data_IF_619608851923
#
_entry.id   IF_619608851923
#
_cell.length_a   1.000
_cell.length_b   1.000
_cell.length_c   1.000
_cell.angle_alpha   90.00
_cell.angle_beta   90.00
_cell.angle_gamma   90.00
#
_symmetry.space_group_name_H-M   'P 1'
#
loop_
_entity.id
_entity.type
_entity.pdbx_description
1 polymer ?
#
# COMPACT_ATOMS: atom_id res chain seq x y z
N UNK A 1 -8.63 -30.00 0.16
CA UNK A 1 -8.27 -28.70 1.64
C UNK A 1 -8.57 -27.85 1.34
N UNK A 2 -9.49 -26.62 2.20
CA UNK A 2 -9.26 -25.60 1.83
C UNK A 2 -8.22 -24.66 1.99
N UNK A 3 -8.14 -23.37 2.07
CA UNK A 3 -7.01 -22.76 2.23
C UNK A 3 -7.40 -21.97 3.57
N UNK A 4 -8.34 -22.14 4.03
CA UNK A 4 -8.43 -21.99 5.41
C UNK A 4 -7.62 -23.10 6.10
N UNK A 5 -7.80 -24.24 5.86
CA UNK A 5 -7.60 -26.01 6.76
C UNK A 5 -5.68 -25.42 6.47
N UNK A 6 -5.46 -25.03 5.06
CA UNK A 6 -3.81 -24.88 4.81
C UNK A 6 -3.17 -23.87 6.12
N UNK A 7 -4.00 -22.48 6.05
CA UNK A 7 -3.52 -21.56 6.46
C UNK A 7 -3.17 -22.00 8.43
N UNK A 8 -4.54 -22.52 8.69
CA UNK A 8 -4.66 -23.25 9.90
C UNK A 8 -3.19 -24.21 10.81
N UNK A 9 -2.96 -24.89 9.60
CA UNK A 9 -2.25 -25.97 9.81
C UNK A 9 -0.53 -25.38 9.80
N UNK A 10 -0.68 -24.38 9.17
CA UNK A 10 0.97 -23.50 8.57
C UNK A 10 0.84 -22.80 9.96
N UNK A 11 0.06 -21.90 10.64
CA UNK A 11 0.07 -21.22 11.55
C UNK A 11 0.00 -22.11 13.07
N UNK A 12 -0.33 -23.15 12.92
CA UNK A 12 -0.10 -24.24 14.37
C UNK A 12 1.37 -24.85 13.78
N UNK A 13 2.03 -25.21 12.97
CA UNK A 13 3.35 -25.71 12.92
C UNK A 13 4.46 -24.24 13.07
N UNK A 14 3.62 -22.96 12.94
CA UNK A 14 4.75 -21.93 12.91
C UNK A 14 4.86 -22.01 14.90
N UNK A 15 3.54 -21.65 15.53
CA UNK A 15 3.55 -21.68 16.77
C UNK A 15 4.28 -22.97 17.70
N UNK A 16 4.34 -23.97 17.20
CA UNK A 16 5.00 -25.23 17.71
C UNK A 16 6.70 -24.58 17.78
N UNK A 17 6.97 -24.49 16.65
CA UNK A 17 8.26 -23.84 15.98
C UNK A 17 8.67 -22.69 17.29
N UNK A 18 8.17 -21.26 17.32
CA UNK A 18 7.86 -20.48 18.20
C UNK A 18 8.09 -21.13 19.68
N UNK A 19 7.47 -22.05 19.94
CA UNK A 19 7.48 -22.38 21.32
C UNK A 19 8.65 -23.01 21.41
N UNK A 20 9.61 -23.99 20.33
CA UNK A 20 10.60 -24.47 20.74
C UNK A 20 10.39 -26.16 20.17
N UNK A 21 8.84 -26.44 20.56
CA UNK A 21 8.47 -27.90 19.99
C UNK A 21 8.46 -28.58 19.29
N UNK A 22 10.04 -28.92 18.62
CA UNK A 22 10.35 -29.14 17.26
C UNK A 22 9.96 -30.60 17.01
N UNK A 23 9.54 -31.42 17.51
CA UNK A 23 9.14 -32.60 17.25
C UNK A 23 7.48 -32.81 17.08
N UNK A 24 6.51 -31.97 17.68
CA UNK A 24 5.53 -31.74 17.01
C UNK A 24 5.58 -31.10 15.89
N UNK A 25 6.35 -29.91 15.62
CA UNK A 25 6.29 -29.54 14.34
C UNK A 25 6.81 -30.32 13.26
N UNK A 26 7.81 -31.38 13.45
CA UNK A 26 8.18 -32.07 12.67
C UNK A 26 7.06 -33.13 11.83
N UNK A 27 6.24 -33.71 12.89
CA UNK A 27 5.65 -34.95 13.37
C UNK A 27 4.43 -34.19 11.93
N UNK A 28 3.76 -32.78 12.42
CA UNK A 28 2.96 -32.25 11.09
C UNK A 28 3.43 -31.78 9.95
N UNK A 29 4.59 -31.47 9.79
CA UNK A 29 5.46 -31.62 8.32
C UNK A 29 5.50 -32.25 7.46
N UNK A 30 5.85 -33.58 8.54
CA UNK A 30 6.17 -34.88 7.67
C UNK A 30 4.78 -35.56 7.53
N UNK A 31 3.84 -35.17 7.72
CA UNK A 31 2.15 -35.51 7.65
C UNK A 31 1.98 -34.62 6.49
N UNK A 32 1.75 -33.26 6.60
CA UNK A 32 1.80 -32.01 5.27
C UNK A 32 2.71 -32.79 4.13
N UNK A 33 3.79 -33.24 4.18
CA UNK A 33 4.61 -33.82 2.52
C UNK A 33 4.08 -34.61 2.28
N UNK A 34 3.83 -36.04 3.06
CA UNK A 34 3.24 -37.23 2.72
C UNK A 34 1.84 -36.89 2.46
N UNK A 35 0.94 -36.58 2.44
CA UNK A 35 -0.76 -36.51 2.87
C UNK A 35 -0.67 -35.46 1.08
N UNK A 36 0.43 -34.52 0.90
CA UNK A 36 0.10 -33.60 -0.69
C UNK A 36 0.85 -34.27 -1.56
N UNK A 37 2.06 -35.00 -1.54
CA UNK A 37 2.70 -36.02 -2.39
C UNK A 37 4.11 -34.74 -2.26
N UNK A 38 4.36 -33.89 -1.44
CA UNK A 38 5.55 -33.04 -1.93
C UNK A 38 6.34 -33.36 -1.74
N UNK A 39 7.16 -34.33 -2.21
CA UNK A 39 8.53 -35.52 -2.00
C UNK A 39 9.67 -34.93 -2.29
N UNK A 40 9.85 -33.51 -2.71
CA UNK A 40 10.83 -32.76 -2.73
C UNK A 40 11.12 -32.15 -1.68
N UNK A 41 10.51 -31.76 -0.31
CA UNK A 41 11.16 -31.32 0.45
C UNK A 41 11.25 -32.63 1.56
N UNK A 42 11.20 -33.99 1.81
CA UNK A 42 11.26 -35.42 2.43
C UNK A 42 12.48 -34.74 2.69
N UNK A 43 13.78 -35.12 2.05
CA UNK A 43 15.28 -35.08 2.52
C UNK A 43 15.40 -33.84 2.99
N UNK A 44 14.99 -32.74 3.05
CA UNK A 44 15.38 -31.52 4.04
C UNK A 44 14.26 -31.66 5.29
N UNK A 45 13.34 -32.35 5.31
CA UNK A 45 12.64 -32.31 6.54
C UNK A 45 13.58 -33.63 7.55
N UNK A 46 13.81 -34.41 6.62
CA UNK A 46 14.33 -35.85 7.06
C UNK A 46 15.54 -35.29 7.76
N UNK A 47 16.62 -34.23 6.96
CA UNK A 47 17.82 -33.73 7.68
C UNK A 47 18.18 -32.98 8.84
N UNK A 48 17.03 -32.02 8.60
CA UNK A 48 16.84 -31.04 10.00
C UNK A 48 16.33 -32.08 10.97
N UNK A 49 15.28 -32.99 10.95
CA UNK A 49 14.77 -33.82 12.36
C UNK A 49 16.11 -34.74 12.50
N UNK A 50 16.80 -35.16 11.59
CA UNK A 50 18.46 -35.86 12.08
C UNK A 50 19.39 -35.20 13.05
N UNK A 51 19.52 -33.85 12.36
CA UNK A 51 19.78 -32.88 12.95
C UNK A 51 19.17 -32.61 15.10
N UNK A 52 18.26 -32.22 14.48
CA UNK A 52 17.76 -32.06 16.40
C UNK A 52 18.31 -33.53 17.08
N UNK A 53 17.77 -35.05 16.31
CA UNK A 53 18.06 -35.93 17.16
C UNK A 53 19.28 -36.18 17.60
N UNK A 54 20.21 -35.64 16.89
CA UNK A 54 21.69 -35.67 17.55
C UNK A 54 21.76 -34.51 18.39
N UNK A 55 21.55 -33.51 18.55
CA UNK A 55 21.46 -32.38 19.42
C UNK A 55 20.77 -33.07 20.66
N UNK A 56 19.59 -33.60 20.64
CA UNK A 56 19.34 -34.23 22.00
C UNK A 56 20.16 -35.47 22.22
N UNK A 57 20.50 -36.34 21.57
CA UNK A 57 21.62 -37.34 21.57
C UNK A 57 22.76 -36.65 22.34
N UNK A 58 23.69 -35.72 21.94
CA UNK A 58 24.84 -34.78 22.53
C UNK A 58 24.05 -34.60 24.27
N UNK A 59 23.34 -33.61 24.17
CA UNK A 59 22.89 -33.11 25.21
C UNK A 59 22.71 -33.47 26.56
N UNK A 60 21.52 -35.23 25.96
CA UNK A 60 21.72 -36.44 27.19
C UNK A 60 23.24 -37.30 27.51
N UNK A 61 24.24 -36.97 26.46
CA UNK A 61 25.26 -37.65 26.77
C UNK A 61 26.50 -36.83 27.36
N UNK A 62 25.90 -35.37 27.76
CA UNK A 62 26.49 -34.71 28.71
C UNK A 62 27.65 -33.79 27.67
N UNK A 63 27.70 -33.48 26.15
CA UNK A 63 28.80 -33.59 25.60
C UNK A 63 28.69 -31.63 25.52
N UNK A 64 29.67 -31.15 26.20
CA UNK A 64 29.53 -29.81 26.10
C UNK A 64 29.94 -29.29 25.43
N UNK A 65 29.56 -28.57 24.23
CA UNK A 65 29.08 -27.68 22.98
C UNK A 65 29.08 -26.21 23.02
N UNK A 66 29.93 -25.44 22.75
CA UNK A 66 30.08 -23.87 22.76
C UNK A 66 29.11 -23.43 21.91
N UNK A 67 28.94 -24.17 20.78
CA UNK A 67 28.12 -23.64 19.65
C UNK A 67 26.70 -23.90 19.71
N UNK A 68 26.24 -24.99 20.44
CA UNK A 68 24.81 -25.45 20.49
C UNK A 68 23.91 -24.54 20.57
N UNK A 69 23.79 -23.65 21.67
CA UNK A 69 23.13 -22.48 21.00
C UNK A 69 22.83 -21.79 19.32
N UNK A 70 23.95 -21.31 18.95
CA UNK A 70 23.99 -20.89 17.57
C UNK A 70 23.54 -22.22 16.69
N UNK A 71 23.74 -23.55 16.38
CA UNK A 71 23.37 -24.27 16.20
C UNK A 71 21.83 -24.85 16.14
N UNK A 72 21.55 -24.18 17.53
CA UNK A 72 19.59 -24.86 17.79
C UNK A 72 18.94 -23.60 17.28
N UNK A 73 19.19 -22.25 17.29
CA UNK A 73 18.99 -20.89 16.46
C UNK A 73 18.81 -21.39 14.68
N UNK A 74 19.61 -21.89 14.55
CA UNK A 74 19.86 -22.23 12.92
C UNK A 74 19.10 -23.09 12.45
N UNK A 75 18.98 -23.95 13.52
CA UNK A 75 17.86 -25.06 12.67
C UNK A 75 16.51 -24.98 13.34
N UNK A 76 15.86 -23.86 14.38
CA UNK A 76 14.90 -23.52 14.21
C UNK A 76 14.53 -22.57 13.37
N UNK A 77 15.23 -21.87 12.50
CA UNK A 77 15.34 -20.67 11.46
C UNK A 77 14.87 -21.78 9.90
N UNK A 78 16.01 -22.45 10.29
CA UNK A 78 15.84 -24.02 9.13
C UNK A 78 14.38 -24.68 8.89
N UNK A 79 13.62 -24.76 10.32
CA UNK A 79 12.08 -25.55 10.29
C UNK A 79 11.66 -24.72 9.86
N UNK A 80 11.31 -23.32 10.25
CA UNK A 80 10.43 -22.23 9.78
C UNK A 80 10.50 -21.90 8.30
N UNK A 81 11.86 -22.49 7.72
CA UNK A 81 12.07 -21.83 5.85
C UNK A 81 11.55 -22.62 5.56
N UNK A 82 11.18 -24.43 5.73
CA UNK A 82 10.80 -25.79 5.21
C UNK A 82 9.44 -25.73 5.43
N UNK A 83 8.80 -24.79 6.45
CA UNK A 83 7.49 -24.45 6.51
C UNK A 83 7.06 -24.02 5.72
N UNK A 84 7.55 -22.58 5.47
CA UNK A 84 7.52 -21.60 4.22
C UNK A 84 7.04 -22.59 2.88
N UNK A 85 8.40 -22.94 2.64
CA UNK A 85 8.01 -23.86 1.23
C UNK A 85 7.11 -24.82 1.05
N UNK A 86 7.05 -25.30 2.28
CA UNK A 86 5.77 -26.17 2.19
C UNK A 86 4.14 -25.84 1.98
N UNK A 87 4.13 -24.61 2.63
CA UNK A 87 3.11 -23.96 2.63
C UNK A 87 2.99 -23.09 1.24
N UNK A 88 3.85 -22.34 0.57
CA UNK A 88 3.71 -21.99 -0.46
C UNK A 88 3.52 -22.81 -1.35
N UNK A 89 4.48 -24.46 -1.60
CA UNK A 89 3.61 -25.37 -2.58
C UNK A 89 2.48 -25.57 -2.80
N UNK A 90 1.51 -25.88 -1.10
CA UNK A 90 0.54 -25.86 -1.21
C UNK A 90 -0.42 -24.81 -1.80
N UNK A 91 -0.16 -23.19 -1.28
CA UNK A 91 -0.79 -22.10 -1.89
C UNK A 91 -0.72 -22.30 -3.23
N UNK A 92 0.07 -22.57 -3.78
CA UNK A 92 0.73 -22.88 -5.08
C UNK A 92 -0.68 -23.63 -5.90
N UNK A 93 -0.69 -24.67 -5.61
CA UNK A 93 -1.69 -25.58 -6.13
C UNK A 93 -2.77 -25.50 -5.99
N UNK A 94 -3.44 -25.18 -4.69
CA UNK A 94 -4.93 -25.07 -4.19
C UNK A 94 -5.15 -23.95 -3.86
N UNK A 95 -4.92 -22.79 -3.44
CA UNK A 95 -5.59 -21.45 -3.32
C UNK A 95 -5.99 -20.96 -4.79
N UNK A 96 -7.12 -20.54 -4.61
CA UNK A 96 -8.10 -19.35 -5.63
C UNK A 96 -7.76 -18.43 -5.37
N UNK A 97 -7.21 -17.33 -4.42
CA UNK A 97 -6.69 -15.98 -4.11
C UNK A 97 -6.33 -15.69 -5.36
N UNK A 98 -6.76 -14.11 -5.47
CA UNK A 98 -6.11 -13.65 -7.28
C UNK A 98 -4.57 -13.55 -7.20
N UNK A 99 -3.93 -13.07 -6.15
CA UNK A 99 -2.67 -13.55 -5.49
C UNK A 99 -1.91 -14.66 -6.46
N UNK A 100 -2.56 -15.61 -5.90
CA UNK A 100 -1.74 -17.17 -6.68
C UNK A 100 -2.15 -17.34 -8.29
N UNK A 101 -3.41 -16.69 -8.67
CA UNK A 101 -3.81 -16.92 -10.14
C UNK A 101 -2.70 -15.88 -10.94
N UNK A 102 -2.50 -14.61 -10.62
CA UNK A 102 -1.61 -14.12 -10.85
C UNK A 102 -0.47 -14.60 -11.02
N UNK A 103 0.24 -14.80 -9.86
CA UNK A 103 1.69 -15.58 -9.72
C UNK A 103 1.93 -16.54 -10.54
N UNK A 104 0.85 -17.67 -10.40
CA UNK A 104 1.04 -18.97 -11.72
C UNK A 104 1.07 -18.36 -13.54
N UNK A 105 0.81 -17.29 -13.61
CA UNK A 105 0.39 -16.79 -15.10
C UNK A 105 1.12 -15.95 -15.36
N UNK A 106 2.13 -15.31 -14.02
CA UNK A 106 3.43 -14.40 -14.51
C UNK A 106 5.01 -15.38 -14.84
N UNK A 107 4.66 -16.48 -14.59
CA UNK A 107 5.80 -17.55 -14.52
C UNK A 107 6.94 -17.10 -15.87
N UNK A 108 6.63 -16.47 -16.99
CA UNK A 108 7.17 -16.50 -17.75
C UNK A 108 7.62 -14.65 -18.43
N UNK A 109 7.05 -13.71 -17.14
CA UNK A 109 7.25 -12.70 -16.83
C UNK A 109 8.29 -12.19 -16.04
N UNK A 110 8.88 -13.13 -15.17
CA UNK A 110 9.72 -12.64 -14.76
C UNK A 110 11.05 -12.24 -15.28
N UNK A 111 11.76 -10.78 -14.72
CA UNK A 111 12.67 -10.47 -15.28
C UNK A 111 14.19 -11.26 -15.78
N UNK A 112 14.79 -11.49 -16.38
CA UNK A 112 15.87 -12.63 -16.40
C UNK A 112 17.18 -11.79 -16.57
N UNK A 113 17.04 -10.74 -17.09
CA UNK A 113 18.68 -9.74 -17.43
C UNK A 113 17.90 -8.36 -17.24
N UNK A 114 18.14 -8.31 -15.96
CA UNK A 114 18.52 -7.02 -15.14
C UNK A 114 18.97 -5.74 -15.69
N UNK A 115 19.94 -5.85 -16.38
CA UNK A 115 20.85 -4.95 -16.94
C UNK A 115 20.13 -4.10 -18.24
N UNK A 116 19.46 -5.05 -19.02
CA UNK A 116 18.72 -4.91 -20.57
C UNK A 116 17.33 -4.03 -20.13
N UNK A 117 16.97 -4.63 -18.92
CA UNK A 117 15.77 -3.97 -18.18
C UNK A 117 16.73 -2.24 -17.67
N UNK A 118 17.02 -2.47 -16.89
CA UNK A 118 17.56 -1.17 -16.78
C UNK A 118 17.74 -0.18 -17.82
N UNK A 119 18.51 -1.05 -19.21
CA UNK A 119 18.65 0.26 -20.06
C UNK A 119 17.54 0.70 -20.72
N UNK A 120 16.26 0.01 -20.80
CA UNK A 120 15.35 -0.17 -21.49
C UNK A 120 14.40 1.03 -20.58
N UNK A 121 14.47 1.33 -18.84
CA UNK A 121 13.79 2.26 -18.14
C UNK A 121 14.63 3.46 -18.50
N UNK A 122 16.09 3.68 -18.32
CA UNK A 122 16.75 4.69 -18.83
C UNK A 122 16.43 5.36 -20.10
N UNK A 123 16.62 4.30 -21.08
CA UNK A 123 16.13 5.01 -22.43
C UNK A 123 14.55 5.58 -22.51
N UNK A 124 13.68 5.29 -22.12
CA UNK A 124 12.09 6.20 -21.98
C UNK A 124 12.40 7.42 -20.99
N UNK A 125 12.79 7.05 -20.28
CA UNK A 125 13.62 8.60 -19.27
C UNK A 125 14.09 9.85 -20.28
N UNK A 126 15.65 9.10 -20.80
CA UNK A 126 15.99 10.44 -21.86
C UNK A 126 15.04 10.63 -23.12
N UNK A 127 14.40 9.68 -23.51
CA UNK A 127 12.92 9.77 -24.44
C UNK A 127 11.81 10.99 -24.29
N UNK A 128 12.05 10.65 -23.04
CA UNK A 128 10.42 11.77 -21.97
C UNK A 128 10.84 12.91 -21.69
N UNK A 129 12.27 12.86 -21.86
CA UNK A 129 12.99 14.24 -21.35
C UNK A 129 13.39 15.04 -22.78
N UNK A 130 13.71 14.57 -24.07
CA UNK A 130 13.65 14.76 -24.88
C UNK A 130 12.83 15.42 -25.68
N UNK A 131 11.66 14.51 -25.46
CA UNK A 131 10.04 14.85 -26.03
C UNK A 131 9.70 15.86 -25.43
N UNK A 132 10.15 16.35 -23.71
CA UNK A 132 9.43 17.96 -23.34
C UNK A 132 10.04 18.99 -23.92
N UNK A 133 11.59 18.78 -24.80
CA UNK A 133 12.35 19.39 -25.12
C UNK A 133 12.10 20.20 -26.61
N UNK A 134 10.90 19.28 -27.16
CA UNK A 134 10.80 19.74 -28.88
C UNK A 134 9.22 19.60 -28.69
N UNK A 135 9.22 21.12 -28.96
CA UNK A 135 7.39 21.19 -29.50
C UNK A 135 6.76 21.26 -30.56
N UNK A 136 5.35 20.44 -30.72
CA UNK A 136 4.33 20.40 -31.80
C UNK A 136 4.59 19.30 -32.68
N UNK A 137 3.75 18.78 -32.90
CA UNK A 137 2.70 17.73 -33.92
C UNK A 137 2.28 16.91 -33.26
N UNK A 138 0.82 16.77 -34.36
CA UNK A 138 -0.19 15.69 -34.03
C UNK A 138 0.25 14.28 -33.69
N UNK A 139 0.99 13.48 -34.75
CA UNK A 139 1.59 12.85 -35.36
C UNK A 139 2.83 12.07 -33.49
N UNK A 140 3.00 13.24 -32.19
CA UNK A 140 3.62 12.80 -31.28
C UNK A 140 2.80 12.36 -30.15
N UNK A 141 1.60 12.70 -30.24
CA UNK A 141 0.72 12.02 -29.59
C UNK A 141 0.43 10.72 -29.73
N UNK A 142 0.00 9.73 -30.44
CA UNK A 142 0.32 8.54 -30.65
C UNK A 142 1.51 7.85 -30.04
N UNK A 143 2.46 8.45 -30.67
CA UNK A 143 3.77 8.23 -30.12
C UNK A 143 4.00 8.13 -28.21
N UNK A 144 3.88 9.72 -27.93
CA UNK A 144 3.55 9.27 -26.69
C UNK A 144 2.69 8.48 -25.69
N UNK A 145 1.54 8.37 -26.04
CA UNK A 145 0.60 7.79 -25.69
C UNK A 145 1.46 5.87 -25.30
N UNK A 146 1.64 5.54 -27.00
CA UNK A 146 2.46 4.62 -26.79
C UNK A 146 3.93 4.15 -25.96
N UNK A 147 4.88 5.08 -25.93
CA UNK A 147 5.64 5.36 -25.15
C UNK A 147 5.43 5.11 -23.44
N UNK A 148 4.64 5.76 -23.01
CA UNK A 148 3.94 5.77 -21.43
C UNK A 148 3.40 4.26 -21.34
N UNK A 149 2.72 3.70 -22.60
CA UNK A 149 1.87 2.03 -22.02
C UNK A 149 3.15 1.71 -21.58
N UNK A 150 4.17 1.46 -22.69
CA UNK A 150 5.06 0.75 -22.48
C UNK A 150 5.83 1.15 -21.37
N UNK A 151 6.24 2.08 -20.94
CA UNK A 151 6.92 2.24 -19.52
C UNK A 151 5.95 1.80 -18.23
N UNK A 152 4.32 1.66 -18.31
CA UNK A 152 3.92 1.43 -17.55
C UNK A 152 3.85 -0.08 -17.42
N UNK A 153 3.69 -0.74 -18.85
CA UNK A 153 3.93 -2.30 -18.67
C UNK A 153 5.39 -2.83 -17.50
N UNK A 154 5.90 -2.05 -18.18
CA UNK A 154 8.09 -1.77 -17.61
C UNK A 154 7.42 -2.00 -15.97
N UNK A 155 7.05 -0.44 -15.44
CA UNK A 155 6.81 -1.15 -14.00
C UNK A 155 5.92 -1.85 -13.21
N UNK A 156 4.35 -2.02 -13.87
CA UNK A 156 4.07 -3.15 -13.50
C UNK A 156 4.54 -4.55 -13.75
N UNK A 157 6.07 -4.56 -14.71
CA UNK A 157 6.38 -6.13 -14.56
C UNK A 157 7.18 -6.33 -13.39
N UNK A 158 7.81 -4.87 -12.85
CA UNK A 158 8.84 -4.91 -11.88
C UNK A 158 8.18 -4.68 -10.60
N UNK A 159 7.11 -4.59 -10.24
CA UNK A 159 6.11 -4.59 -9.72
C UNK A 159 5.94 -5.84 -9.38
N UNK A 160 5.55 -7.03 -9.98
CA UNK A 160 5.11 -8.02 -10.26
C UNK A 160 5.90 -9.34 -9.91
N UNK A 161 6.97 -8.81 -10.61
CA UNK A 161 8.69 -9.25 -10.22
C UNK A 161 8.93 -9.21 -8.74
N UNK A 162 8.75 -8.25 -8.43
CA UNK A 162 9.22 -8.48 -6.71
C UNK A 162 8.28 -8.93 -5.75
N UNK A 163 6.99 -8.61 -5.86
CA UNK A 163 5.94 -9.47 -5.37
C UNK A 163 6.11 -11.05 -5.22
N UNK A 164 5.81 -11.13 -6.58
CA UNK A 164 5.91 -12.65 -7.22
C UNK A 164 7.36 -13.39 -6.70
N UNK A 165 8.33 -13.13 -6.43
CA UNK A 165 9.74 -13.88 -6.07
C UNK A 165 9.31 -14.16 -4.35
N UNK A 166 9.97 -15.21 -4.38
CA UNK A 166 9.79 -15.93 -3.08
C UNK A 166 10.97 -15.46 -2.35
N UNK A 167 11.94 -15.33 -2.74
CA UNK A 167 13.42 -15.41 -2.26
C UNK A 167 14.51 -14.34 -2.79
N UNK A 168 14.49 -13.44 -2.45
CA UNK A 168 15.87 -12.40 -2.73
C UNK A 168 17.14 -12.68 -2.99
N UNK A 169 17.64 -13.04 -4.29
CA UNK A 169 18.63 -13.00 -4.50
C UNK A 169 19.99 -11.93 -4.75
N UNK A 170 20.76 -11.93 -4.37
CA UNK A 170 21.90 -10.91 -4.57
C UNK A 170 21.51 -9.99 -5.65
N UNK A 171 22.09 -10.51 -6.89
CA UNK A 171 21.27 -9.90 -8.22
C UNK A 171 20.01 -8.80 -8.01
N UNK A 172 19.10 -9.51 -7.62
CA UNK A 172 17.86 -8.54 -7.14
C UNK A 172 17.92 -7.85 -6.38
N UNK A 173 18.67 -7.76 -5.41
CA UNK A 173 19.08 -6.87 -4.06
C UNK A 173 20.02 -5.76 -5.05
N UNK A 174 21.00 -5.65 -5.84
CA UNK A 174 21.64 -5.17 -6.81
C UNK A 174 20.96 -4.15 -7.43
N UNK A 175 19.95 -4.77 -8.13
CA UNK A 175 18.80 -4.11 -9.33
C UNK A 175 17.99 -3.20 -8.68
N UNK A 176 17.35 -3.93 -7.48
CA UNK A 176 16.50 -3.10 -6.71
C UNK A 176 17.20 -1.86 -6.21
N UNK A 177 18.32 -1.82 -5.56
CA UNK A 177 19.11 -0.62 -5.27
C UNK A 177 19.51 0.10 -6.35
N UNK A 178 19.60 -0.39 -7.42
CA UNK A 178 20.12 0.67 -8.33
C UNK A 178 18.69 1.37 -8.94
N UNK A 179 17.54 0.55 -9.16
CA UNK A 179 15.84 1.39 -9.00
C UNK A 179 15.71 2.30 -8.32
N UNK A 180 15.92 2.06 -7.18
CA UNK A 180 15.35 3.06 -5.78
C UNK A 180 16.77 4.06 -5.79
N UNK A 181 18.04 4.11 -6.10
CA UNK A 181 18.87 5.48 -5.91
C UNK A 181 19.21 5.96 -7.10
N UNK A 182 18.95 5.41 -8.21
CA UNK A 182 19.42 5.62 -9.82
C UNK A 182 18.52 6.60 -10.85
N UNK A 183 18.23 7.33 -10.32
CA UNK A 183 17.08 8.58 -10.40
C UNK A 183 15.95 8.13 -11.68
N UNK A 184 16.10 6.76 -11.97
CA UNK A 184 15.49 6.03 -13.09
C UNK A 184 13.96 6.23 -12.77
N UNK A 185 13.61 5.61 -11.29
CA UNK A 185 12.02 6.05 -10.99
C UNK A 185 12.38 7.70 -10.22
N UNK A 186 10.85 7.76 -10.51
CA UNK A 186 10.08 8.64 -9.24
C UNK A 186 9.97 8.16 -8.34
N UNK A 187 9.56 8.86 -6.64
CA UNK A 187 9.12 8.36 -5.64
C UNK A 187 8.08 7.72 -5.50
N UNK A 188 6.95 8.35 -6.43
CA UNK A 188 5.39 7.40 -6.34
C UNK A 188 5.90 5.82 -7.07
N UNK A 189 6.84 6.07 -7.79
CA UNK A 189 6.81 4.42 -8.36
C UNK A 189 7.81 3.74 -7.75
N UNK A 190 9.01 4.16 -7.26
CA UNK A 190 9.70 3.50 -6.16
C UNK A 190 8.47 3.09 -4.70
N UNK A 191 8.00 3.68 -4.30
CA UNK A 191 6.73 3.11 -3.75
C UNK A 191 6.11 2.08 -3.57
N UNK A 192 5.63 2.64 -4.88
CA UNK A 192 5.33 1.56 -5.95
C UNK A 192 5.40 0.02 -5.59
N UNK A 193 7.25 0.24 -5.98
CA UNK A 193 8.03 -1.21 -5.59
C UNK A 193 8.02 -1.79 -4.29
N UNK A 194 7.89 -0.40 -3.26
CA UNK A 194 8.33 -1.50 -1.35
C UNK A 194 6.97 -1.68 -1.53
N UNK A 195 5.47 -1.76 -2.03
CA UNK A 195 4.66 -2.24 -1.92
C UNK A 195 4.54 -3.28 -2.54
N UNK A 196 5.32 -3.31 -3.82
CA UNK A 196 5.71 -5.26 -4.19
C UNK A 196 6.50 -5.70 -2.70
N UNK A 197 7.37 -5.50 -2.25
CA UNK A 197 8.16 -5.71 -1.74
C UNK A 197 7.32 -6.27 -0.14
N UNK A 198 6.44 -5.52 0.25
CA UNK A 198 5.90 -5.49 1.68
C UNK A 198 4.28 -6.79 0.72
N UNK A 199 4.15 -6.92 0.20
CA UNK A 199 3.54 -7.85 -0.16
C UNK A 199 3.99 -9.24 -0.41
N UNK A 200 5.40 -9.20 -1.17
CA UNK A 200 5.41 -10.33 -1.24
C UNK A 200 6.10 -10.93 0.50
N UNK A 201 6.81 -10.20 1.13
CA UNK A 201 7.06 -10.33 2.52
C UNK A 201 5.56 -11.02 3.47
N UNK A 202 4.20 -10.55 2.87
CA UNK A 202 3.30 -10.60 3.14
C UNK A 202 2.99 -12.01 2.69
N UNK A 203 3.02 -12.57 1.75
CA UNK A 203 3.43 -13.92 1.02
C UNK A 203 3.93 -14.93 1.77
N UNK A 204 5.60 -14.23 1.60
CA UNK A 204 6.54 -15.72 1.57
C UNK A 204 7.86 -14.69 2.52
N UNK A 205 8.20 -15.01 3.45
CA UNK A 205 8.81 -14.42 4.55
C UNK A 205 10.64 -14.55 3.93
N UNK A 206 10.77 -13.70 3.95
CA UNK A 206 12.58 -13.53 3.87
C UNK A 206 13.15 -12.35 4.62
N UNK A 207 14.22 -12.37 5.27
CA UNK A 207 15.26 -11.94 5.98
C UNK A 207 15.58 -10.44 4.78
N UNK A 208 16.03 -10.88 3.76
CA UNK A 208 16.93 -9.81 2.86
C UNK A 208 16.10 -9.32 2.69
N UNK A 209 14.31 -9.06 2.08
CA UNK A 209 13.56 -8.67 1.89
C UNK A 209 13.14 -7.15 2.88
N UNK A 210 12.81 -7.65 4.33
CA UNK A 210 12.99 -7.02 5.64
C UNK A 210 13.68 -6.83 5.69
N UNK A 211 15.92 -7.20 5.16
CA UNK A 211 16.63 -5.44 5.01
C UNK A 211 16.70 -4.78 4.05
N UNK A 212 16.05 -4.72 2.82
CA UNK A 212 15.40 -3.72 1.82
C UNK A 212 14.32 -2.47 2.41
N UNK A 213 13.32 -3.52 3.37
CA UNK A 213 12.78 -2.38 3.62
C UNK A 213 13.20 -1.30 4.74
N UNK A 214 13.75 -1.79 6.00
CA UNK A 214 14.44 -0.93 6.45
C UNK A 214 15.56 0.18 6.21
N UNK A 215 16.13 -0.48 4.63
CA UNK A 215 17.30 0.50 3.70
C UNK A 215 16.50 1.30 2.99
N UNK A 216 15.09 1.49 2.40
CA UNK A 216 13.98 2.33 2.40
C UNK A 216 13.61 3.19 2.88
N UNK A 217 13.32 2.96 4.28
CA UNK A 217 12.71 3.66 5.57
C UNK A 217 14.00 4.38 5.83
N UNK A 218 15.45 4.20 5.84
CA UNK A 218 16.29 5.07 6.28
C UNK A 218 16.64 5.76 5.11
N UNK A 219 16.30 5.87 4.18
CA UNK A 219 17.53 6.06 2.51
C UNK A 219 16.38 6.65 1.55
N UNK A 220 15.26 6.24 1.76
CA UNK A 220 14.17 6.74 0.89
C UNK A 220 13.91 8.41 1.00
N UNK A 221 12.88 8.72 0.35
CA UNK A 221 12.63 9.81 0.43
C UNK A 221 11.25 10.03 1.06
N UNK A 222 10.62 11.13 1.54
CA UNK A 222 9.58 11.16 2.46
C UNK A 222 8.20 9.83 2.38
N UNK A 223 7.73 9.74 0.84
CA UNK A 223 6.95 9.10 0.68
C UNK A 223 6.77 7.24 0.27
N UNK A 224 8.67 6.82 -0.11
CA UNK A 224 9.31 5.62 0.44
C UNK A 224 9.66 5.38 1.79
N UNK A 225 9.94 6.50 2.48
CA UNK A 225 9.68 6.20 3.72
C UNK A 225 8.62 5.76 4.39
N UNK A 226 7.63 6.53 3.99
CA UNK A 226 6.12 6.02 4.82
C UNK A 226 5.87 4.54 4.60
N UNK A 227 6.25 4.53 2.87
CA UNK A 227 5.55 3.27 2.57
C UNK A 227 6.24 2.02 2.97
N UNK A 228 7.45 2.09 3.24
CA UNK A 228 8.47 0.86 3.84
C UNK A 228 7.86 1.08 5.75
N UNK A 229 7.88 1.89 6.14
CA UNK A 229 7.80 1.76 7.62
C UNK A 229 6.15 1.29 7.69
N UNK A 230 5.10 1.48 7.07
CA UNK A 230 3.77 0.63 7.06
C UNK A 230 4.21 -0.81 6.86
N UNK A 231 4.76 -0.94 5.56
CA UNK A 231 5.61 -2.63 5.46
C UNK A 231 5.93 -3.05 6.71
N UNK A 232 6.86 -2.67 6.95
CA UNK A 232 8.18 -3.04 8.28
C UNK A 232 6.93 -3.47 9.86
N UNK A 233 5.94 -2.43 10.11
CA UNK A 233 5.10 -2.77 11.03
C UNK A 233 3.90 -4.52 10.99
N UNK A 234 3.51 -4.29 9.22
CA UNK A 234 2.29 -5.56 9.04
C UNK A 234 3.27 -6.71 9.12
N UNK A 235 4.97 -6.65 8.62
CA UNK A 235 5.36 -7.35 9.01
C UNK A 235 5.60 -8.19 10.39
N UNK A 236 6.16 -6.81 11.36
CA UNK A 236 6.36 -7.18 12.83
C UNK A 236 5.31 -8.21 12.99
N UNK A 237 4.05 -7.17 13.05
CA UNK A 237 2.25 -8.30 13.68
C UNK A 237 2.46 -9.53 12.65
N UNK A 238 2.69 -9.73 11.67
CA UNK A 238 3.07 -11.21 11.19
C UNK A 238 3.54 -11.66 11.18
N UNK A 239 4.68 -11.70 11.58
CA UNK A 239 6.25 -12.30 11.89
C UNK A 239 6.37 -12.76 13.48
N UNK A 240 5.92 -11.54 14.24
CA UNK A 240 6.28 -11.60 16.16
C UNK A 240 6.83 -13.04 16.51
N UNK A 241 6.29 -14.00 16.07
CA UNK A 241 6.72 -15.24 16.61
C UNK A 241 8.54 -15.68 16.35
N UNK A 242 8.25 -15.16 15.39
CA UNK A 242 9.86 -15.55 14.70
C UNK A 242 10.77 -14.67 14.64
N UNK A 243 10.74 -13.34 14.82
CA UNK A 243 11.20 -12.47 14.88
C UNK A 243 12.89 -12.43 16.20
N UNK A 244 12.49 -13.29 16.92
CA UNK A 244 13.61 -13.38 18.13
C UNK A 244 14.41 -14.40 17.81
N UNK A 245 14.34 -14.84 16.29
CA UNK A 245 15.34 -15.67 16.20
C UNK A 245 16.13 -15.48 15.14
N UNK A 246 16.10 -14.22 14.55
CA UNK A 246 16.91 -13.33 13.91
C UNK A 246 17.66 -12.21 14.47
N UNK A 247 18.43 -12.67 14.28
CA UNK A 247 19.29 -11.36 15.08
C UNK A 247 19.93 -10.11 14.43
N UNK A 248 19.71 -10.09 13.33
CA UNK A 248 19.96 -9.29 11.79
C UNK A 248 18.88 -8.20 12.12
N UNK A 249 17.84 -8.63 12.12
CA UNK A 249 15.91 -7.46 12.04
C UNK A 249 16.20 -7.52 13.48
N UNK A 250 16.43 -8.12 14.74
CA UNK A 250 16.78 -7.90 15.80
C UNK A 250 17.58 -6.69 16.09
N UNK A 251 18.50 -6.92 15.81
CA UNK A 251 19.73 -5.75 15.85
C UNK A 251 19.50 -4.14 15.23
N UNK A 252 18.72 -4.10 13.71
CA UNK A 252 18.31 -2.98 13.30
C UNK A 252 17.14 -2.31 14.04
N UNK A 253 16.30 -3.48 14.39
CA UNK A 253 15.25 -2.49 15.11
C UNK A 253 15.54 -1.96 16.94
N UNK A 254 16.42 -2.33 17.53
CA UNK A 254 16.75 -2.21 18.44
C UNK A 254 17.39 -0.49 17.67
N UNK A 255 18.58 -0.57 17.11
CA UNK A 255 18.77 0.93 16.41
C UNK A 255 18.15 1.48 15.84
N UNK A 256 16.74 1.23 14.95
CA UNK A 256 15.62 2.47 15.28
C UNK A 256 14.68 2.66 16.35
N UNK A 257 14.76 1.72 17.15
CA UNK A 257 14.26 2.47 18.62
C UNK A 257 15.23 3.18 19.35
N UNK A 258 15.97 3.81 18.61
CA UNK A 258 17.02 4.73 19.26
C UNK A 258 16.34 6.28 18.80
N UNK A 259 16.00 6.09 17.80
CA UNK A 259 15.39 7.06 16.77
C UNK A 259 13.62 7.66 17.24
N UNK A 260 13.98 8.80 18.24
CA UNK A 260 12.66 9.28 18.66
C UNK A 260 11.55 9.80 17.20
N UNK A 261 11.90 10.38 16.38
CA UNK A 261 11.36 10.35 14.84
C UNK A 261 10.32 9.10 14.52
N UNK A 262 11.27 7.68 14.75
CA UNK A 262 10.65 6.37 14.47
C UNK A 262 10.11 6.09 15.00
N UNK A 263 10.10 6.38 16.54
CA UNK A 263 8.87 6.17 17.38
C UNK A 263 7.37 6.67 17.09
N UNK A 264 7.57 7.96 17.27
CA UNK A 264 6.45 8.95 16.74
C UNK A 264 5.70 8.44 15.62
N UNK A 265 6.27 8.15 14.63
CA UNK A 265 5.66 7.85 12.94
C UNK A 265 5.48 6.16 13.21
N UNK A 266 5.93 5.58 13.87
CA UNK A 266 5.23 4.13 14.15
C UNK A 266 3.85 4.46 14.86
N UNK A 267 3.65 5.20 15.96
CA UNK A 267 2.62 5.61 16.94
C UNK A 267 1.62 5.99 15.55
N UNK A 268 1.55 7.04 15.06
CA UNK A 268 0.66 7.74 14.34
C UNK A 268 0.39 6.07 13.22
N UNK A 269 1.14 5.35 12.64
CA UNK A 269 0.55 4.54 11.73
C UNK A 269 -0.32 3.55 12.22
N UNK A 270 -0.21 3.34 13.99
CA UNK A 270 -0.72 2.23 14.54
C UNK A 270 -2.11 2.89 14.77
N UNK A 271 -1.94 3.89 15.46
CA UNK A 271 -3.10 5.10 15.74
C UNK A 271 -3.95 4.93 14.07
N UNK A 272 -4.08 5.26 12.86
CA UNK A 272 -4.19 5.18 11.66
C UNK A 272 -4.95 3.99 11.18
N UNK A 273 -4.10 2.97 11.97
CA UNK A 273 -4.98 1.13 11.64
C UNK A 273 -6.05 0.74 12.89
N UNK A 274 -5.72 1.39 13.87
CA UNK A 274 -6.81 1.56 14.45
C UNK A 274 -8.15 2.24 14.00
N UNK A 275 -7.88 3.80 13.65
CA UNK A 275 -8.69 4.50 13.07
C UNK A 275 -10.02 3.35 11.73
N UNK A 276 -8.97 3.05 10.72
CA UNK A 276 -9.16 2.27 9.95
C UNK A 276 -10.03 1.00 10.69
N UNK A 277 -10.14 0.61 11.49
CA UNK A 277 -10.88 -0.61 11.75
C UNK A 277 -12.33 -0.30 12.50
N UNK A 278 -12.47 1.04 12.52
CA UNK A 278 -13.65 1.76 12.86
C UNK A 278 -14.53 2.51 11.84
N UNK A 279 -13.38 3.02 10.12
CA UNK A 279 -14.16 3.15 9.43
C UNK A 279 -15.65 2.72 8.68
N UNK A 280 -15.82 1.30 8.73
CA UNK A 280 -16.81 0.99 8.79
C UNK A 280 -17.96 1.31 9.29
N UNK A 281 -18.19 0.74 10.44
CA UNK A 281 -18.81 1.88 11.53
C UNK A 281 -19.49 3.55 10.78
N UNK A 282 -18.26 3.82 11.18
CA UNK A 282 -18.07 5.43 10.73
C UNK A 282 -19.26 5.78 9.37
N UNK A 283 -18.47 5.10 8.43
CA UNK A 283 -18.98 4.97 7.01
C UNK A 283 -20.75 4.75 7.08
N UNK A 284 -21.33 3.98 7.59
CA UNK A 284 -22.69 3.58 7.84
C UNK A 284 -23.43 4.32 8.68
N UNK A 285 -22.65 5.06 9.73
CA UNK A 285 -23.26 6.43 10.29
C UNK A 285 -23.45 7.73 9.12
N UNK A 286 -22.45 8.04 8.72
CA UNK A 286 -22.16 8.95 7.84
C UNK A 286 -23.37 9.12 6.52
N UNK A 287 -23.16 7.70 6.26
CA UNK A 287 -24.20 7.47 5.42
C UNK A 287 -25.75 7.72 5.50
N UNK A 288 -26.57 6.83 6.70
CA UNK A 288 -27.57 6.15 7.21
C UNK A 288 -28.06 7.63 8.11
N UNK A 289 -27.39 8.86 8.77
CA UNK A 289 -27.67 9.67 9.68
C UNK A 289 -27.19 11.21 8.68
N UNK A 290 -25.94 11.70 9.02
CA UNK A 290 -25.74 12.57 8.20
C UNK A 290 -25.65 12.79 6.58
N UNK A 291 -25.39 12.36 5.94
CA UNK A 291 -25.50 12.72 4.82
C UNK A 291 -27.59 12.85 4.28
N UNK A 292 -28.22 12.11 4.70
CA UNK A 292 -29.39 12.77 4.55
C UNK A 292 -30.19 13.90 5.41
N UNK A 293 -29.55 13.90 6.32
CA UNK A 293 -30.36 15.28 7.23
C UNK A 293 -29.57 16.50 6.59
N UNK A 294 -28.12 16.30 5.87
CA UNK A 294 -27.67 17.25 4.82
C UNK A 294 -28.55 17.60 3.93
N UNK A 295 -29.20 16.18 2.63
CA UNK A 295 -29.96 16.58 1.77
C UNK A 295 -30.69 17.23 1.65
N UNK A 296 -31.92 17.18 2.94
CA UNK A 296 -33.06 17.50 3.06
C UNK A 296 -33.58 18.65 3.28
N UNK A 297 -31.83 19.50 3.15
CA UNK A 297 -31.98 20.91 3.03
C UNK A 297 -31.39 22.01 2.27
N UNK A 298 -31.16 20.94 1.53
CA UNK A 298 -30.29 20.88 -0.17
C UNK A 298 -31.28 21.90 -0.76
N UNK A 299 -32.86 21.38 -1.11
CA UNK A 299 -33.15 22.31 -2.25
C UNK A 299 -33.83 23.68 -1.47
N UNK A 300 -33.62 23.93 0.09
CA UNK A 300 -34.32 24.98 1.04
C UNK A 300 -32.71 25.94 0.62
N UNK A 301 -31.57 25.26 0.62
CA UNK A 301 -30.54 26.29 0.55
C UNK A 301 -30.59 27.06 -1.16
N UNK A 302 -30.78 25.88 -2.05
CA UNK A 302 -30.74 26.45 -3.39
C UNK A 302 -31.51 27.68 -3.91
N UNK A 303 -32.70 27.42 -3.02
CA UNK A 303 -33.67 28.31 -3.35
C UNK A 303 -33.16 29.67 -2.53
N UNK A 304 -33.32 29.63 -1.77
CA UNK A 304 -33.10 30.73 -0.64
C UNK A 304 -31.14 31.35 -0.98
N UNK A 305 -30.34 30.74 -1.39
CA UNK A 305 -29.22 30.98 -1.81
C UNK A 305 -28.97 31.21 -3.19
N UNK A 306 -29.35 32.38 -3.77
CA UNK A 306 -29.22 32.80 -5.30
C UNK A 306 -27.46 33.18 -5.32
N UNK A 307 -27.23 31.98 -6.07
CA UNK A 307 -25.31 31.78 -6.29
C UNK A 307 -24.90 33.43 -7.02
N UNK A 308 -26.16 33.72 -8.07
CA UNK A 308 -25.42 34.92 -8.39
C UNK A 308 -25.47 36.11 -7.73
N UNK A 309 -25.80 36.49 -6.81
CA UNK A 309 -25.43 37.36 -5.25
C UNK A 309 -24.29 37.16 -4.41
N UNK A 310 -23.91 35.94 -4.41
CA UNK A 310 -22.75 35.46 -3.35
C UNK A 310 -21.90 36.12 -4.26
N UNK A 311 -21.82 36.43 -5.71
CA UNK A 311 -20.67 36.77 -6.53
C UNK A 311 -20.57 38.15 -6.54
N UNK A 312 -21.22 39.02 -6.60
CA UNK A 312 -21.77 40.76 -6.17
C UNK A 312 -20.99 41.48 -5.06
N UNK A 313 -21.02 40.72 -4.33
CA UNK A 313 -21.14 41.24 -2.47
C UNK A 313 -19.47 40.36 -1.82
N UNK A 314 -18.86 41.03 -1.95
CA UNK A 314 -17.37 40.34 -1.15
C UNK A 314 -17.72 40.62 0.28
N UNK A 315 -17.55 39.47 0.63
CA UNK A 315 -16.75 38.97 2.85
C UNK A 315 -17.45 40.53 3.11
N UNK A 316 -18.68 40.66 2.82
CA UNK A 316 -19.00 41.79 4.31
C UNK A 316 -19.72 40.68 5.92
N UNK A 317 -19.16 41.24 6.68
CA UNK A 317 -19.40 40.49 7.70
C UNK A 317 -20.97 40.38 8.72
N UNK A 318 -21.88 40.47 7.23
CA UNK A 318 -23.15 40.33 7.89
C UNK A 318 -23.24 39.15 7.90
N UNK A 319 -23.90 38.51 8.98
CA UNK A 319 -24.67 37.80 9.63
C UNK A 319 -26.46 37.34 8.89
N UNK A 320 -26.14 36.82 7.52
CA UNK A 320 -27.37 36.68 6.93
C UNK A 320 -28.40 35.70 7.46
N UNK A 321 -29.24 36.68 7.95
CA UNK A 321 -30.60 36.24 8.52
C UNK A 321 -31.36 34.75 8.11
N UNK A 322 -31.00 34.52 6.79
CA UNK A 322 -31.60 33.41 6.50
C UNK A 322 -31.11 32.30 6.97
N UNK A 323 -29.46 32.00 7.13
CA UNK A 323 -28.95 31.33 8.46
C UNK A 323 -29.72 30.62 9.80
N UNK A 324 -29.84 31.63 10.41
CA UNK A 324 -31.13 31.66 11.43
C UNK A 324 -32.12 30.93 11.60
N UNK A 325 -32.76 31.09 10.20
CA UNK A 325 -34.02 30.25 10.07
C UNK A 325 -33.55 29.02 9.56
N UNK A 326 -32.64 28.34 8.93
CA UNK A 326 -32.03 27.30 8.34
C UNK A 326 -31.76 26.43 9.57
N UNK A 327 -31.06 27.06 10.82
CA UNK A 327 -30.90 26.72 11.65
C UNK A 327 -31.85 26.71 12.78
N UNK A 328 -32.84 27.12 12.36
CA UNK A 328 -34.09 27.18 13.49
C UNK A 328 -35.02 25.81 13.16
N UNK A 329 -35.17 25.31 11.58
CA UNK A 329 -35.72 24.77 10.86
C UNK A 329 -35.20 23.16 10.99
N UNK A 330 -33.88 23.07 11.53
CA UNK A 330 -33.11 21.81 11.70
C UNK A 330 -32.06 21.85 13.15
N UNK A 331 -32.28 22.26 13.95
CA UNK A 331 -31.41 22.27 15.22
C UNK A 331 -30.26 21.08 15.39
N UNK A 332 -30.66 19.60 14.86
CA UNK A 332 -29.88 18.85 14.80
C UNK A 332 -28.40 18.85 13.77
N UNK A 333 -29.02 19.80 12.82
CA UNK A 333 -27.97 19.88 11.37
C UNK A 333 -26.26 20.80 12.18
N UNK A 334 -26.35 21.36 12.84
CA UNK A 334 -25.22 21.86 13.33
C UNK A 334 -24.49 21.01 13.72
N UNK A 335 -25.15 20.63 14.93
CA UNK A 335 -24.48 19.51 15.40
C UNK A 335 -23.94 18.61 14.43
N UNK A 336 -24.41 17.60 13.18
CA UNK A 336 -24.19 16.95 12.56
C UNK A 336 -22.82 17.46 11.69
N UNK A 337 -23.21 19.26 10.83
CA UNK A 337 -22.04 19.58 10.51
C UNK A 337 -20.85 19.55 11.48
N UNK A 338 -20.68 19.86 12.91
CA UNK A 338 -20.08 19.62 13.70
C UNK A 338 -19.32 18.34 13.56
N UNK A 339 -20.39 17.14 14.21
CA UNK A 339 -19.71 16.13 14.10
C UNK A 339 -18.91 15.35 12.31
N UNK A 340 -19.52 15.66 11.42
CA UNK A 340 -18.81 15.53 10.20
C UNK A 340 -16.80 16.07 10.16
N UNK A 341 -17.45 17.58 10.90
CA UNK A 341 -16.00 18.00 10.55
C UNK A 341 -14.92 17.99 11.51
N UNK A 342 -15.41 17.32 12.70
CA UNK A 342 -14.78 16.95 14.12
C UNK A 342 -13.85 15.62 13.68
N UNK A 343 -14.71 14.07 12.42
CA UNK A 343 -14.78 13.18 12.02
C UNK A 343 -13.37 13.30 10.72
N UNK A 344 -13.72 14.25 9.78
CA UNK A 344 -12.67 14.75 9.10
C UNK A 344 -11.35 15.12 9.48
N UNK A 345 -11.70 16.34 10.55
CA UNK A 345 -10.21 16.54 11.40
C UNK A 345 -9.67 16.16 11.82
N UNK A 346 -10.14 14.69 12.61
CA UNK A 346 -9.48 13.46 13.22
C UNK A 346 -9.09 12.21 12.42
N UNK A 347 -9.09 13.11 11.22
CA UNK A 347 -8.36 12.16 9.85
C UNK A 347 -9.16 10.60 9.42
N UNK A 348 -10.77 10.80 10.13
CA UNK A 348 -11.01 9.92 9.37
C UNK A 348 -11.74 9.83 7.78
N UNK A 349 -11.55 8.51 7.15
CA UNK A 349 -12.00 8.42 6.10
C UNK A 349 -13.48 9.02 6.15
N UNK A 350 -13.84 9.84 5.93
CA UNK A 350 -15.40 9.88 5.17
C UNK A 350 -15.73 9.59 4.29
N UNK A 351 -14.58 9.75 3.03
CA UNK A 351 -15.19 9.72 1.68
C UNK A 351 -15.44 8.40 1.00
N UNK A 352 -14.67 7.49 1.75
CA UNK A 352 -15.37 5.80 1.40
C UNK A 352 -16.16 5.40 0.63
N UNK A 353 -17.20 5.79 1.04
CA UNK A 353 -18.45 5.37 0.82
C UNK A 353 -19.39 6.34 -0.79
N UNK A 354 -18.90 7.40 -0.27
CA UNK A 354 -19.52 7.82 -1.68
C UNK A 354 -18.06 7.63 -3.13
N UNK A 355 -17.13 7.57 -2.31
CA UNK A 355 -16.10 6.64 -3.91
C UNK A 355 -15.79 5.39 -3.87
N UNK A 356 -16.76 4.29 -3.06
CA UNK A 356 -16.90 3.16 -3.58
C UNK A 356 -17.19 3.05 -5.15
N UNK A 357 -18.01 3.65 -5.33
CA UNK A 357 -18.80 3.59 -6.89
C UNK A 357 -17.37 3.78 -7.97
N UNK A 358 -16.99 5.29 -8.03
CA UNK A 358 -16.00 5.47 -8.63
C UNK A 358 -14.65 4.57 -8.54
N UNK A 359 -15.01 3.69 -7.48
CA UNK A 359 -13.62 2.46 -8.10
C UNK A 359 -13.88 1.60 -9.19
N UNK A 360 -14.96 1.85 -9.82
CA UNK A 360 -15.57 1.09 -11.12
C UNK A 360 -14.60 1.09 -12.48
N UNK A 361 -13.59 2.48 -12.45
CA UNK A 361 -12.59 3.09 -13.29
C UNK A 361 -11.77 1.59 -13.69
N UNK A 362 -12.03 1.55 -15.06
CA UNK A 362 -10.70 0.77 -15.73
C UNK A 362 -9.38 0.71 -14.98
N UNK A 363 -8.59 1.72 -14.67
CA UNK A 363 -7.65 2.00 -13.61
C UNK A 363 -7.59 1.27 -12.38
N UNK A 364 -8.44 0.78 -11.84
CA UNK A 364 -8.46 0.21 -10.42
C UNK A 364 -8.96 -1.76 -11.17
N UNK A 365 -8.66 -1.43 -12.14
CA UNK A 365 -8.84 -3.42 -12.75
C UNK A 365 -7.33 -3.79 -12.50
N UNK A 366 -6.41 -3.12 -12.37
CA UNK A 366 -5.18 -3.28 -12.12
C UNK A 366 -4.67 -3.26 -10.59
N UNK A 367 -4.37 -4.24 -10.27
CA UNK A 367 -4.10 -4.17 -8.51
C UNK A 367 -2.59 -3.21 -8.20
N UNK A 368 -1.47 -3.46 -8.79
CA UNK A 368 -0.83 -2.47 -8.92
C UNK A 368 -1.10 -1.10 -8.71
N UNK A 369 -2.11 -0.42 -9.49
CA UNK A 369 -2.71 0.98 -9.30
C UNK A 369 -3.35 0.89 -8.04
N UNK A 370 -3.70 0.05 -7.00
CA UNK A 370 -4.17 0.32 -5.68
C UNK A 370 -3.18 0.86 -4.88
N UNK A 371 -1.77 0.36 -5.00
CA UNK A 371 -0.46 0.87 -4.62
C UNK A 371 0.35 2.23 -5.17
N UNK A 372 -0.52 2.46 -6.50
CA UNK A 372 0.05 3.73 -6.84
C UNK A 372 0.34 5.21 -5.67
N UNK A 373 1.15 5.60 -5.59
CA UNK A 373 0.84 7.09 -4.44
C UNK A 373 0.03 7.56 -5.59
N UNK A 374 -0.54 9.19 -5.45
CA UNK A 374 -0.90 10.55 -6.21
C UNK A 374 0.29 10.91 -6.74
N UNK A 375 0.28 11.02 -8.17
CA UNK A 375 1.02 12.41 -8.61
C UNK A 375 0.42 12.87 -10.19
N UNK A 376 0.32 13.81 -10.21
CA UNK A 376 0.05 14.75 -11.48
C UNK A 376 0.41 14.18 -12.61
N UNK A 377 1.83 14.09 -13.17
CA UNK A 377 2.88 13.40 -14.20
C UNK A 377 2.34 12.12 -14.34
N UNK A 378 1.13 11.00 -13.85
CA UNK A 378 0.63 9.88 -13.78
C UNK A 378 0.11 9.88 -15.02
N UNK A 379 0.77 9.12 -16.46
CA UNK A 379 0.50 9.33 -18.00
C UNK A 379 -0.67 8.65 -17.99
N UNK A 380 -1.65 7.95 -16.66
CA UNK A 380 -3.22 7.42 -17.26
C UNK A 380 -4.03 8.69 -16.77
N UNK A 381 -3.78 9.38 -16.00
CA UNK A 381 -4.00 10.96 -15.66
C UNK A 381 -4.29 11.90 -16.69
N UNK A 382 -2.90 11.69 -17.56
CA UNK A 382 -2.91 12.33 -18.74
C UNK A 382 -3.49 12.44 -20.37
N UNK A 383 -4.13 10.88 -20.05
CA UNK A 383 -4.25 10.57 -21.14
C UNK A 383 -6.14 10.83 -21.21
N UNK A 384 -6.66 10.83 -19.69
CA UNK A 384 -8.13 11.21 -19.88
C UNK A 384 -8.30 12.72 -19.60
N UNK A 385 -7.20 13.61 -18.82
CA UNK A 385 -7.47 14.88 -19.02
C UNK A 385 -6.29 15.60 -19.53
N UNK A 386 -7.03 16.60 -20.30
CA UNK A 386 -6.33 17.59 -21.09
C UNK A 386 -5.45 18.62 -20.08
N UNK A 387 -4.53 18.54 -19.50
CA UNK A 387 -3.93 19.60 -18.96
C UNK A 387 -3.37 20.30 -19.41
N UNK A 388 -3.43 21.21 -20.49
CA UNK A 388 -3.49 22.10 -21.46
C UNK A 388 -4.25 23.22 -21.08
N UNK A 389 -5.64 22.93 -20.27
CA UNK A 389 -6.16 23.48 -20.03
C UNK A 389 -6.40 24.33 -18.82
N UNK A 390 -5.97 25.38 -18.61
CA UNK A 390 -5.71 25.89 -17.15
C UNK A 390 -6.85 25.66 -16.27
N UNK A 391 -7.85 25.83 -16.90
CA UNK A 391 -9.15 24.89 -15.24
C UNK A 391 -8.62 23.74 -14.83
N UNK A 392 -8.35 22.63 -15.49
CA UNK A 392 -7.75 21.41 -15.31
C UNK A 392 -6.47 21.05 -14.46
N UNK A 393 -5.43 22.42 -15.01
CA UNK A 393 -4.39 22.66 -14.38
C UNK A 393 -4.30 22.55 -12.86
N UNK A 394 -5.19 23.80 -12.51
CA UNK A 394 -5.19 24.54 -11.30
C UNK A 394 -5.92 23.00 -10.68
N UNK A 395 -7.12 22.43 -11.16
CA UNK A 395 -7.57 21.31 -10.20
C UNK A 395 -6.78 20.29 -9.73
N UNK A 396 -5.84 19.92 -10.95
CA UNK A 396 -5.35 18.81 -10.15
C UNK A 396 -3.86 19.23 -9.43
N UNK A 397 -3.53 20.63 -9.14
CA UNK A 397 -2.83 21.23 -8.42
C UNK A 397 -3.30 21.07 -6.93
N UNK A 398 -4.86 21.43 -6.85
CA UNK A 398 -5.55 21.97 -6.14
C UNK A 398 -5.74 20.30 -5.01
N UNK A 399 -6.44 19.52 -6.19
CA UNK A 399 -5.99 17.73 -5.44
C UNK A 399 -4.99 17.25 -4.97
N UNK A 400 -3.91 17.36 -5.88
CA UNK A 400 -2.57 17.19 -5.08
C UNK A 400 -1.93 17.39 -4.08
N UNK A 401 -2.25 18.64 -3.61
CA UNK A 401 -2.72 19.52 -2.00
C UNK A 401 -3.82 19.25 -1.65
N UNK A 402 -4.79 18.36 -1.54
CA UNK A 402 -5.94 18.19 -0.87
C UNK A 402 -5.32 16.53 0.33
N UNK A 403 -5.10 17.49 1.30
CA UNK A 403 -4.92 16.58 3.03
C UNK A 403 -5.67 15.60 3.10
N UNK A 404 -7.28 15.66 2.58
CA UNK A 404 -7.85 15.07 3.57
C UNK A 404 -8.32 13.61 2.35
N UNK A 405 -8.12 13.67 1.24
CA UNK A 405 -8.16 12.40 0.05
C UNK A 405 -7.35 11.94 0.44
N UNK A 406 -7.80 10.45 0.31
CA UNK A 406 -6.36 9.00 0.13
C UNK A 406 -6.60 9.11 -1.53
N UNK A 407 -5.09 8.71 -1.45
CA UNK A 407 -4.51 8.47 -3.01
C UNK A 407 -5.12 8.23 -3.90
N UNK A 408 -6.07 7.05 -3.68
CA UNK A 408 -6.46 6.32 -4.89
C UNK A 408 -8.44 7.37 -5.00
N UNK A 409 -8.75 8.11 -3.77
CA UNK A 409 -9.38 9.16 -4.75
C UNK A 409 -9.23 10.20 -5.17
N UNK A 410 -8.40 10.59 -4.87
CA UNK A 410 -7.48 11.63 -5.70
C UNK A 410 -7.74 11.22 -7.10
N UNK A 411 -7.25 10.13 -7.76
CA UNK A 411 -7.55 9.23 -8.79
C UNK A 411 -8.76 9.20 -9.47
N UNK A 412 -9.76 8.88 -8.44
CA UNK A 412 -11.08 8.84 -8.65
C UNK A 412 -11.65 9.89 -9.29
N UNK A 413 -11.60 11.33 -8.48
CA UNK A 413 -11.74 12.31 -8.59
C UNK A 413 -11.44 12.55 -9.83
N UNK A 414 -10.34 12.85 -10.28
CA UNK A 414 -9.74 13.10 -12.05
C UNK A 414 -10.00 12.53 -12.68
N UNK A 415 -10.64 11.03 -12.68
CA UNK A 415 -11.25 10.33 -13.83
C UNK A 415 -12.83 10.85 -13.97
N UNK A 416 -13.47 11.43 -12.45
CA UNK A 416 -14.68 11.46 -13.09
C UNK A 416 -15.08 13.15 -13.41
N UNK A 417 -13.79 13.86 -13.90
CA UNK A 417 -13.95 14.92 -14.30
C UNK A 417 -14.45 15.52 -16.13
N UNK A 418 -14.32 14.04 -16.51
CA UNK A 418 -14.47 14.12 -17.99
C UNK A 418 -15.77 13.92 -18.24
N UNK A 419 -16.75 12.84 -17.06
CA UNK A 419 -18.14 13.45 -16.91
C UNK A 419 -18.96 14.58 -16.87
N UNK A 420 -17.89 15.18 -15.90
CA UNK A 420 -18.93 16.68 -15.70
C UNK A 420 -18.71 17.42 -16.51
N UNK A 421 -19.70 18.67 -16.53
CA UNK A 421 -19.66 19.86 -17.44
C UNK A 421 -18.89 21.12 -16.67
N UNK A 422 -18.42 21.48 -17.88
CA UNK A 422 -17.33 22.87 -17.32
C UNK A 422 -17.80 23.64 -16.09
N UNK A 423 -19.25 24.12 -16.10
CA UNK A 423 -19.95 24.67 -14.90
C UNK A 423 -19.66 23.85 -13.87
N UNK A 424 -20.22 22.53 -13.52
CA UNK A 424 -19.85 21.76 -12.58
C UNK A 424 -18.42 22.11 -11.76
N UNK A 425 -17.68 21.68 -12.91
CA UNK A 425 -16.18 21.62 -12.71
C UNK A 425 -15.84 22.82 -11.92
N UNK A 426 -15.66 23.73 -12.15
CA UNK A 426 -15.95 25.70 -11.73
C UNK A 426 -16.17 25.20 -10.24
N UNK A 427 -17.48 25.01 -10.48
CA UNK A 427 -18.18 25.08 -8.91
C UNK A 427 -17.19 24.06 -7.76
N UNK A 428 -17.13 22.89 -8.23
CA UNK A 428 -16.47 21.56 -7.57
C UNK A 428 -15.05 22.78 -6.80
N UNK A 429 -14.14 23.03 -7.99
CA UNK A 429 -12.88 23.20 -7.88
C UNK A 429 -12.80 24.57 -6.42
N UNK A 430 -13.74 25.98 -6.72
CA UNK A 430 -13.48 26.66 -5.90
C UNK A 430 -14.23 25.82 -4.13
N UNK A 431 -15.41 25.10 -4.44
CA UNK A 431 -15.37 24.50 -3.62
C UNK A 431 -14.56 23.78 -2.21
N UNK A 432 -13.59 23.12 -2.74
CA UNK A 432 -12.45 22.49 -2.40
C UNK A 432 -11.54 23.53 -2.61
N UNK A 433 -11.12 24.62 -3.13
CA UNK A 433 -10.24 25.34 -2.69
C UNK A 433 -10.54 26.43 -0.98
N UNK A 434 -12.40 26.43 -1.09
CA UNK A 434 -12.54 27.10 -0.26
C UNK A 434 -12.01 26.34 1.27
N UNK A 435 -12.66 24.71 1.35
CA UNK A 435 -12.38 23.97 2.14
C UNK A 435 -11.07 23.50 2.62
N UNK A 436 -9.99 23.56 1.53
CA UNK A 436 -8.34 24.04 1.57
C UNK A 436 -8.03 24.79 2.32
N UNK A 437 -8.64 26.04 2.39
CA UNK A 437 -8.45 27.09 3.00
C UNK A 437 -8.87 27.54 4.46
N UNK A 438 -9.72 26.36 4.89
CA UNK A 438 -10.69 26.89 5.92
C UNK A 438 -9.80 25.82 6.51
N UNK A 439 -9.20 24.56 6.23
CA UNK A 439 -8.32 23.80 6.70
C UNK A 439 -7.48 24.26 7.40
N UNK A 440 -6.59 24.86 6.56
CA UNK A 440 -5.09 25.48 6.51
C UNK A 440 -5.12 26.45 7.70
N UNK A 441 -6.20 27.51 7.88
CA UNK A 441 -6.70 28.24 9.33
C UNK A 441 -6.72 27.65 10.21
N UNK A 442 -7.56 26.30 10.50
CA UNK A 442 -7.33 25.59 11.30
C UNK A 442 -6.48 25.15 11.92
N UNK A 443 -5.39 24.77 10.86
CA UNK A 443 -4.41 23.94 11.47
C UNK A 443 -3.17 24.93 12.24
N UNK A 444 -3.43 26.01 11.77
CA UNK A 444 -2.65 27.02 12.31
C UNK A 444 -2.56 27.62 13.89
N UNK A 445 -4.03 27.44 14.25
CA UNK A 445 -4.70 27.03 15.78
C UNK A 445 -4.04 26.02 16.52
#
# INVERSE_FOLDING_TARGET
MTEKEIHTKYTHICDNISERKLKPAFDQLEKLISEFNLNQFNDECRNLEQTYHYMLKYTVEGINDPERKKVYRHLIISVFELADKVNEALRIKYSSSVEYQKKKRFTNFFIVNFEDFLTGLEDYQANKELQSLVNETLTKNTNKIKLDNEYQQKIRTVFYHFWFTDKIKSEDSLFLTKLLKGGVLTPSYQSLIISGITLSLLRYFDEKKMSLLFDAFEKGEAEVRQRALIGILICFFKYDSRLQFLPSIYGRLVILNENHEFKKNLEWVILQFIRSKETEKLQQKIRDEIIPEMIKISPNLKNKINLDSLMEEGLSDDKNPEWEEIFKDSPGLLNKMEEFSELQMEGADVFLGSFSMLKAFPFFSEISNWFIPFFIDNPEISTEIDTSDPLNAKFLDTISSAPILCNSDKYSFCFSLKNLPGENREMIVHGMEAEMNQFKELEKE
#
